data_IF_812469285249
#
_entry.id   IF_812469285249
#
_cell.length_a   1.000
_cell.length_b   1.000
_cell.length_c   1.000
_cell.angle_alpha   90.00
_cell.angle_beta   90.00
_cell.angle_gamma   90.00
#
_symmetry.space_group_name_H-M   'P 1'
#
loop_
_entity.id
_entity.type
_entity.pdbx_description
1 polymer ?
#
# COMPACT_ATOMS: atom_id res chain seq x y z
N UNK A 1 9.19 -70.10 -15.40
CA UNK A 1 9.78 -70.12 -14.28
C UNK A 1 11.18 -68.87 -15.09
N UNK A 2 11.33 -67.90 -13.90
CA UNK A 2 11.71 -66.68 -14.39
C UNK A 2 10.81 -65.67 -14.98
N UNK A 3 10.15 -65.29 -14.65
CA UNK A 3 10.43 -63.78 -13.68
C UNK A 3 11.21 -62.32 -14.50
N UNK A 4 9.87 -61.71 -14.82
CA UNK A 4 9.91 -60.35 -15.24
C UNK A 4 10.58 -59.34 -14.12
N UNK A 5 11.73 -59.07 -14.14
CA UNK A 5 11.93 -57.88 -12.90
C UNK A 5 10.92 -56.83 -13.71
N UNK A 6 10.29 -56.43 -12.84
CA UNK A 6 9.47 -55.22 -12.88
C UNK A 6 10.15 -53.96 -12.29
N UNK A 7 11.35 -53.52 -12.94
CA UNK A 7 11.83 -51.82 -13.08
C UNK A 7 10.97 -50.99 -12.35
N UNK A 8 10.79 -49.92 -11.03
CA UNK A 8 10.00 -49.02 -10.97
C UNK A 8 10.32 -47.75 -11.92
N UNK A 9 9.10 -47.50 -11.82
CA UNK A 9 9.22 -46.48 -13.49
C UNK A 9 9.94 -45.41 -12.97
N UNK A 10 10.57 -44.68 -13.67
CA UNK A 10 10.55 -43.80 -14.06
C UNK A 10 9.36 -42.65 -14.57
N UNK A 11 9.16 -41.90 -13.30
CA UNK A 11 7.56 -41.03 -13.33
C UNK A 11 8.40 -40.18 -15.25
N UNK A 12 7.38 -39.82 -15.49
CA UNK A 12 7.56 -38.97 -16.80
C UNK A 12 7.54 -38.13 -16.64
N UNK A 13 8.86 -37.04 -16.99
CA UNK A 13 9.48 -36.01 -16.56
C UNK A 13 8.45 -34.76 -17.17
N UNK A 14 7.11 -35.22 -18.11
CA UNK A 14 6.32 -34.07 -18.94
C UNK A 14 5.48 -33.16 -18.06
N UNK A 15 5.07 -33.77 -16.81
CA UNK A 15 4.07 -32.44 -16.29
C UNK A 15 5.25 -32.20 -14.83
N UNK A 16 6.26 -31.73 -15.17
CA UNK A 16 6.76 -31.07 -14.13
C UNK A 16 6.68 -29.38 -14.25
N UNK A 17 6.12 -28.92 -13.53
CA UNK A 17 6.28 -27.49 -13.34
C UNK A 17 7.86 -26.74 -13.23
N UNK A 18 8.18 -26.22 -14.00
CA UNK A 18 9.53 -26.02 -13.87
C UNK A 18 9.95 -25.26 -12.26
N UNK A 19 11.21 -25.75 -12.03
CA UNK A 19 11.73 -25.39 -10.73
C UNK A 19 11.80 -23.98 -9.58
N UNK A 20 11.35 -23.41 -9.37
CA UNK A 20 11.25 -21.99 -8.61
C UNK A 20 12.55 -21.88 -8.85
N UNK A 21 13.42 -20.71 -9.74
CA UNK A 21 14.49 -20.68 -9.04
C UNK A 21 14.84 -19.30 -8.04
N UNK A 22 15.35 -18.83 -7.15
CA UNK A 22 15.44 -17.55 -6.22
C UNK A 22 16.49 -17.81 -4.86
N UNK A 23 15.53 -16.23 -4.16
CA UNK A 23 16.50 -16.43 -3.00
C UNK A 23 15.37 -17.08 -1.48
N UNK A 24 15.79 -17.85 -1.00
CA UNK A 24 15.11 -17.89 0.49
C UNK A 24 15.39 -16.88 0.87
N UNK A 25 14.12 -15.92 1.35
CA UNK A 25 14.15 -14.84 2.52
C UNK A 25 13.67 -15.29 3.90
N UNK A 26 12.96 -16.22 4.34
CA UNK A 26 12.35 -16.64 5.17
C UNK A 26 11.57 -18.03 5.37
N UNK A 27 12.19 -19.11 6.18
CA UNK A 27 11.49 -20.12 6.04
C UNK A 27 11.17 -20.75 7.75
N UNK A 28 10.04 -21.26 7.25
CA UNK A 28 9.35 -21.55 8.69
C UNK A 28 8.51 -23.08 8.81
N UNK A 29 8.14 -23.32 9.90
CA UNK A 29 7.33 -24.70 9.59
C UNK A 29 6.24 -25.03 8.88
N UNK A 30 5.37 -23.81 8.34
CA UNK A 30 4.02 -24.01 7.64
C UNK A 30 4.61 -22.63 5.99
N UNK A 31 5.05 -22.00 6.12
CA UNK A 31 5.63 -20.90 4.52
C UNK A 31 7.44 -21.15 4.79
N UNK A 32 7.60 -20.82 3.14
CA UNK A 32 8.43 -20.70 2.76
C UNK A 32 8.37 -19.19 2.12
N UNK A 33 9.28 -18.11 1.60
CA UNK A 33 9.48 -17.19 1.34
C UNK A 33 10.71 -17.19 0.38
N UNK A 34 10.41 -16.85 -0.76
CA UNK A 34 11.69 -16.93 -2.17
C UNK A 34 11.37 -15.55 -2.53
N UNK A 35 12.61 -15.10 -2.89
CA UNK A 35 12.56 -14.04 -3.59
C UNK A 35 13.00 -14.18 -5.19
N UNK A 36 12.06 -13.26 -5.89
CA UNK A 36 12.73 -13.41 -7.44
C UNK A 36 12.95 -12.24 -7.88
N UNK A 37 13.69 -12.19 -9.24
CA UNK A 37 13.50 -10.63 -9.54
C UNK A 37 12.71 -9.78 -10.02
N UNK A 38 11.52 -10.45 -10.18
CA UNK A 38 10.09 -9.13 -10.35
C UNK A 38 9.60 -9.54 -8.52
N UNK A 39 9.67 -10.32 -7.77
CA UNK A 39 9.04 -9.86 -6.10
C UNK A 39 9.35 -11.19 -5.66
N UNK A 40 7.93 -11.33 -4.53
CA UNK A 40 8.17 -12.19 -3.43
C UNK A 40 7.28 -13.41 -3.83
N UNK A 41 7.41 -14.80 -3.78
CA UNK A 41 6.41 -15.69 -3.56
C UNK A 41 6.50 -16.30 -2.17
N UNK A 42 5.53 -16.36 -2.00
CA UNK A 42 4.94 -17.41 -0.74
C UNK A 42 4.15 -18.16 -0.53
N UNK A 43 4.95 -20.36 -0.24
CA UNK A 43 4.24 -20.63 -0.46
C UNK A 43 3.70 -21.82 1.11
N UNK A 44 2.88 -22.20 1.07
CA UNK A 44 2.85 -23.20 2.42
C UNK A 44 3.79 -24.51 2.11
N UNK A 45 4.25 -24.66 3.31
CA UNK A 45 5.18 -25.70 3.56
C UNK A 45 5.16 -27.14 3.07
N UNK A 46 3.86 -27.51 3.23
CA UNK A 46 3.55 -29.01 2.70
C UNK A 46 3.17 -28.99 0.98
N UNK A 47 3.23 -27.69 -0.06
CA UNK A 47 3.30 -27.77 -0.96
C UNK A 47 4.61 -27.98 -1.89
N UNK A 48 5.63 -27.73 -0.91
CA UNK A 48 7.06 -27.67 -1.63
C UNK A 48 7.43 -29.14 -1.52
N UNK A 49 7.64 -29.67 -2.49
CA UNK A 49 8.31 -30.70 -2.68
C UNK A 49 9.73 -31.01 -2.88
N UNK A 50 10.53 -30.15 -3.38
CA UNK A 50 11.88 -30.11 -2.96
C UNK A 50 12.50 -28.76 -3.01
N UNK A 51 13.64 -28.78 -2.19
CA UNK A 51 14.51 -27.60 -2.31
C UNK A 51 15.84 -27.97 -2.14
N UNK A 52 16.24 -27.73 -3.00
CA UNK A 52 18.21 -27.73 -3.01
C UNK A 52 18.51 -26.13 -3.04
N UNK A 53 19.59 -26.67 -2.27
CA UNK A 53 20.83 -25.29 -2.49
C UNK A 53 21.35 -24.78 -3.94
N UNK A 54 21.01 -23.73 -4.39
CA UNK A 54 21.93 -23.28 -6.06
C UNK A 54 23.07 -22.48 -5.27
N UNK A 55 24.27 -23.55 -5.68
CA UNK A 55 25.56 -22.83 -5.58
C UNK A 55 25.79 -21.41 -6.51
N UNK A 56 24.54 -21.08 -6.78
CA UNK A 56 25.02 -19.82 -8.29
C UNK A 56 25.22 -18.48 -7.17
N UNK A 57 26.60 -18.22 -7.58
CA UNK A 57 27.76 -16.63 -7.18
C UNK A 57 27.09 -16.20 -6.50
N UNK A 58 27.89 -15.73 -5.27
CA UNK A 58 27.60 -14.69 -4.28
C UNK A 58 26.81 -13.43 -4.52
N UNK A 59 25.49 -13.66 -4.78
CA UNK A 59 24.89 -12.14 -5.03
C UNK A 59 24.55 -11.65 -3.56
N UNK A 60 25.15 -10.68 -3.45
CA UNK A 60 24.96 -9.67 -2.27
C UNK A 60 23.49 -9.13 -1.76
N UNK A 61 22.73 -9.95 -1.66
CA UNK A 61 21.27 -10.03 -1.32
C UNK A 61 21.03 -10.66 0.29
N UNK A 62 20.44 -10.42 0.75
CA UNK A 62 20.00 -11.09 2.28
C UNK A 62 19.04 -12.22 1.45
N UNK A 63 19.88 -13.76 1.70
CA UNK A 63 18.93 -14.57 1.28
C UNK A 63 20.11 -15.67 0.94
N UNK A 64 19.04 -16.79 1.41
CA UNK A 64 20.29 -18.41 0.91
C UNK A 64 19.53 -18.46 -0.73
N UNK A 65 20.81 -18.79 -1.78
CA UNK A 65 19.78 -19.48 -3.34
C UNK A 65 19.79 -20.47 -2.79
N UNK A 66 17.94 -20.53 -3.85
CA UNK A 66 17.85 -21.97 -3.65
C UNK A 66 16.79 -22.56 -4.98
N UNK A 67 16.57 -23.28 -5.66
CA UNK A 67 15.54 -24.38 -6.18
C UNK A 67 15.09 -24.81 -5.80
N UNK A 68 13.19 -24.53 -6.00
CA UNK A 68 12.50 -25.40 -5.30
C UNK A 68 11.08 -25.82 -6.11
N UNK A 69 10.89 -27.12 -6.05
CA UNK A 69 9.74 -27.78 -6.96
C UNK A 69 8.94 -28.10 -6.15
N UNK A 70 7.77 -27.03 -6.58
CA UNK A 70 6.59 -27.13 -6.18
C UNK A 70 5.51 -28.03 -6.64
N UNK A 71 4.41 -28.30 -5.40
CA UNK A 71 3.41 -29.34 -5.83
C UNK A 71 2.43 -28.89 -7.28
N UNK A 72 1.98 -29.22 -8.06
CA UNK A 72 0.75 -29.10 -8.89
C UNK A 72 -0.06 -28.71 -8.38
N UNK A 73 -1.03 -27.67 -8.54
CA UNK A 73 -1.91 -27.12 -8.21
C UNK A 73 -1.65 -26.47 -6.82
N UNK A 74 -0.89 -26.35 -6.34
CA UNK A 74 -0.66 -25.69 -5.07
C UNK A 74 -1.04 -23.88 -4.95
N UNK A 75 -1.44 -23.73 -4.34
CA UNK A 75 -1.74 -21.92 -4.39
C UNK A 75 -0.77 -21.39 -3.59
N UNK A 76 -0.32 -19.87 -4.18
CA UNK A 76 0.86 -19.35 -3.53
C UNK A 76 0.79 -18.19 -3.13
N UNK A 77 0.73 -16.89 -2.52
CA UNK A 77 0.96 -15.66 -2.60
C UNK A 77 2.45 -14.80 -3.09
N UNK A 78 1.97 -14.34 -4.28
CA UNK A 78 3.28 -12.94 -5.07
C UNK A 78 2.77 -11.91 -4.49
N UNK A 79 3.68 -11.16 -3.92
CA UNK A 79 4.00 -9.69 -3.41
C UNK A 79 5.02 -9.27 -4.37
N UNK A 80 4.55 -8.09 -4.65
CA UNK A 80 5.60 -7.00 -5.88
C UNK A 80 5.05 -5.85 -5.59
N UNK A 81 6.51 -5.07 -5.14
CA UNK A 81 6.47 -3.49 -4.60
C UNK A 81 6.63 -3.03 -5.63
N UNK A 82 5.74 -2.32 -6.37
CA UNK A 82 5.51 -1.47 -7.35
C UNK A 82 5.36 0.42 -6.64
N UNK A 83 6.60 1.11 -7.25
CA UNK A 83 5.51 2.43 -7.29
C UNK A 83 5.17 3.33 -7.59
N UNK A 84 3.99 4.34 -7.35
CA UNK A 84 2.91 5.08 -8.37
C UNK A 84 3.51 5.96 -8.03
N UNK A 85 4.37 6.62 -9.63
CA UNK A 85 4.45 8.14 -9.76
C UNK A 85 3.37 8.55 -9.86
N UNK A 86 2.95 9.81 -9.23
CA UNK A 86 1.54 10.85 -9.08
C UNK A 86 2.07 11.77 -10.15
N UNK A 87 1.84 11.79 -11.56
CA UNK A 87 1.74 12.41 -12.18
C UNK A 87 1.51 14.46 -12.08
N UNK A 88 0.14 14.00 -11.81
CA UNK A 88 -0.68 14.97 -10.89
C UNK A 88 -1.79 14.63 -10.15
N UNK A 89 -1.51 15.33 -8.86
CA UNK A 89 -1.84 15.67 -7.15
C UNK A 89 -3.10 15.43 -7.21
N UNK A 90 -4.32 14.17 -6.79
CA UNK A 90 -5.52 14.13 -7.06
C UNK A 90 -6.07 15.30 -5.81
N UNK A 91 -7.14 15.96 -5.75
CA UNK A 91 -7.99 16.80 -5.30
C UNK A 91 -7.86 15.96 -3.80
N UNK A 92 -8.23 14.70 -3.22
CA UNK A 92 -7.94 13.92 -2.24
C UNK A 92 -6.86 13.95 -1.38
N UNK A 93 -5.87 14.05 -2.01
CA UNK A 93 -4.63 14.02 -1.18
C UNK A 93 -4.91 15.47 -0.46
N UNK A 94 -4.85 15.65 1.12
CA UNK A 94 -4.73 16.59 1.97
C UNK A 94 -2.94 17.67 1.23
N UNK A 95 -3.00 19.03 1.50
CA UNK A 95 -2.06 19.45 1.47
C UNK A 95 -1.52 18.95 2.07
N UNK A 96 0.21 19.31 1.78
CA UNK A 96 1.31 19.25 3.21
C UNK A 96 0.84 20.68 3.60
N UNK A 97 1.17 20.39 5.58
CA UNK A 97 0.53 21.54 6.03
C UNK A 97 1.25 22.99 5.81
N UNK A 98 0.38 24.09 5.19
CA UNK A 98 1.20 25.90 4.74
C UNK A 98 2.07 25.73 5.89
N UNK A 99 3.57 26.21 5.63
CA UNK A 99 4.06 26.59 6.18
C UNK A 99 3.76 27.67 7.75
N UNK A 100 2.80 28.37 6.94
CA UNK A 100 2.10 28.66 8.57
C UNK A 100 2.01 28.61 9.72
N UNK A 101 3.62 27.94 10.14
CA UNK A 101 3.20 27.30 11.39
C UNK A 101 3.24 28.85 12.50
N UNK A 102 2.17 29.20 12.89
CA UNK A 102 1.69 30.16 14.22
C UNK A 102 0.99 30.83 13.52
N UNK A 103 -0.07 31.65 14.60
CA UNK A 103 -1.00 32.46 14.41
C UNK A 103 -0.54 34.29 13.69
N UNK A 104 0.69 34.44 14.18
CA UNK A 104 1.20 36.00 13.64
C UNK A 104 1.05 35.50 11.52
N UNK A 105 1.67 34.60 11.39
CA UNK A 105 2.08 34.34 9.91
C UNK A 105 0.79 34.10 9.69
N UNK A 106 -0.20 33.37 9.69
CA UNK A 106 -1.42 33.08 9.50
C UNK A 106 -2.64 34.75 9.69
N UNK A 107 -2.53 35.37 10.55
CA UNK A 107 -3.03 36.64 10.36
C UNK A 107 -2.61 37.68 9.60
N UNK A 108 -1.50 37.79 8.79
CA UNK A 108 -0.66 38.07 8.17
C UNK A 108 -1.63 37.90 6.51
N UNK A 109 -1.41 36.18 6.29
CA UNK A 109 -1.73 35.78 5.00
C UNK A 109 -3.58 35.91 5.32
N UNK A 110 -4.06 36.26 6.28
CA UNK A 110 -5.56 36.48 6.42
C UNK A 110 -5.97 37.88 5.88
N UNK A 111 -5.04 39.28 6.58
CA UNK A 111 -5.08 40.33 6.16
C UNK A 111 -5.00 40.38 4.96
N UNK A 112 -3.73 40.26 4.13
CA UNK A 112 -3.16 39.97 2.86
C UNK A 112 -4.72 39.56 2.03
N UNK A 113 -5.48 38.87 2.18
CA UNK A 113 -6.41 38.35 1.24
C UNK A 113 -7.69 38.98 1.68
N UNK A 114 -8.04 39.47 2.53
CA UNK A 114 -9.28 40.36 2.97
C UNK A 114 -8.56 41.80 2.02
N UNK A 115 -7.47 41.92 2.44
CA UNK A 115 -7.40 43.17 1.57
C UNK A 115 -7.61 43.14 -0.09
N UNK A 116 -7.45 41.94 -0.43
CA UNK A 116 -7.62 41.89 -1.86
C UNK A 116 -9.01 41.50 -2.60
N UNK A 117 -9.87 40.82 -1.36
CA UNK A 117 -10.81 40.87 -1.72
C UNK A 117 -11.90 41.88 -1.48
N UNK A 118 -11.22 42.74 -0.84
CA UNK A 118 -11.85 44.25 -0.69
C UNK A 118 -13.34 44.36 1.04
N UNK A 119 -12.42 43.23 1.72
CA UNK A 119 -13.36 42.48 2.65
C UNK A 119 -13.56 43.96 3.48
N UNK A 120 -14.55 44.89 4.26
CA UNK A 120 -14.21 46.01 5.03
C UNK A 120 -14.27 45.20 6.54
N UNK A 121 -13.17 46.25 7.31
CA UNK A 121 -12.99 45.52 8.41
C UNK A 121 -13.78 46.30 9.21
N UNK A 122 -14.63 45.51 10.06
CA UNK A 122 -15.92 46.16 11.00
C UNK A 122 -15.51 46.14 12.09
N UNK A 123 -14.87 46.40 12.96
CA UNK A 123 -14.26 46.57 14.32
C UNK A 123 -15.48 47.22 15.33
N UNK A 124 -16.07 46.08 15.37
CA UNK A 124 -17.19 45.47 16.41
C UNK A 124 -17.86 44.15 16.06
N UNK A 125 -16.78 43.22 16.82
CA UNK A 125 -17.49 42.21 17.18
C UNK A 125 -16.15 41.40 17.13
N UNK A 126 -16.47 40.97 18.43
CA UNK A 126 -15.44 39.99 19.19
C UNK A 126 -15.71 39.07 18.48
N UNK A 127 -14.45 37.92 17.94
CA UNK A 127 -13.95 36.78 16.93
C UNK A 127 -15.11 35.46 17.28
N UNK A 128 -16.37 36.02 16.77
CA UNK A 128 -17.08 35.05 16.21
C UNK A 128 -16.72 34.73 14.97
N UNK A 129 -16.62 33.49 14.42
CA UNK A 129 -16.79 33.08 12.57
C UNK A 129 -18.09 32.96 12.44
N UNK A 130 -18.65 33.74 11.98
CA UNK A 130 -20.05 33.63 11.54
C UNK A 130 -20.20 32.78 10.42
N UNK A 131 -20.54 31.37 10.31
CA UNK A 131 -20.76 30.90 9.30
C UNK A 131 -22.36 30.72 9.07
N UNK A 132 -22.75 31.51 7.53
CA UNK A 132 -24.03 31.85 7.69
C UNK A 132 -24.39 30.63 6.34
N UNK A 133 -25.26 29.84 6.59
CA UNK A 133 -26.01 28.92 5.91
C UNK A 133 -27.26 29.51 5.62
N UNK A 134 -27.09 30.23 4.83
CA UNK A 134 -29.00 30.76 3.95
C UNK A 134 -29.02 29.71 3.25
N UNK A 135 -30.33 28.69 3.68
CA UNK A 135 -30.94 28.24 2.95
C UNK A 135 -32.32 28.97 2.63
N UNK A 136 -31.95 29.61 1.05
CA UNK A 136 -33.83 30.23 0.91
C UNK A 136 -34.55 29.17 0.52
N UNK A 137 -35.23 28.79 1.96
CA UNK A 137 -36.79 27.64 1.52
C UNK A 137 -37.74 29.03 0.93
N UNK A 138 -38.28 28.88 0.36
CA UNK A 138 -39.44 29.82 -0.75
C UNK A 138 -40.63 30.25 0.31
N UNK A 139 -40.96 29.76 1.34
CA UNK A 139 -41.50 30.05 2.40
C UNK A 139 -40.96 30.67 3.51
N UNK A 140 -40.62 31.95 3.86
CA UNK A 140 -40.62 33.04 4.98
C UNK A 140 -40.55 31.93 6.38
N UNK A 141 -39.62 31.38 6.20
CA UNK A 141 -38.65 31.13 7.38
C UNK A 141 -37.32 31.31 7.59
N UNK A 142 -37.05 32.38 8.16
CA UNK A 142 -36.04 32.69 8.70
C UNK A 142 -35.33 31.97 10.22
N UNK A 143 -35.03 30.33 9.74
CA UNK A 143 -34.25 29.77 11.14
C UNK A 143 -32.95 29.49 10.66
N UNK A 144 -32.56 30.59 11.28
CA UNK A 144 -31.12 30.83 11.89
C UNK A 144 -30.86 30.22 13.05
N UNK A 145 -29.89 29.14 13.08
CA UNK A 145 -29.40 28.00 13.74
C UNK A 145 -28.04 29.07 13.77
N UNK A 146 -28.08 29.83 15.66
CA UNK A 146 -26.54 29.97 16.22
C UNK A 146 -26.37 28.53 16.71
N UNK A 147 -25.11 28.31 16.28
CA UNK A 147 -24.19 27.34 17.59
C UNK A 147 -22.90 28.42 18.04
N UNK A 148 -23.45 28.53 19.41
CA UNK A 148 -22.51 28.65 20.25
C UNK A 148 -21.53 27.91 20.63
N UNK A 149 -20.62 27.45 20.03
CA UNK A 149 -19.75 26.76 21.19
C UNK A 149 -18.89 26.97 21.87
N UNK A 150 -18.97 27.37 23.06
CA UNK A 150 -18.54 27.64 24.62
C UNK A 150 -17.99 26.26 24.80
N UNK A 151 -16.90 25.70 24.54
CA UNK A 151 -16.23 24.90 25.78
C UNK A 151 -14.55 24.12 25.25
#
# INVERSE_FOLDING_TARGET
>A
MADAIHRPGVTSTEDRVPALQGLLVAESEREITVRVAEGTWTFRRDDVLRMLDNVADDQAGDGRPVLVDIRPGATADFTQRLRIDLVDRPMTIAAAPSEALGDELLQQLTATWADRLRLVDYPAGSGATYTYCQTKSFATSDDGINCDSLD
#
